data_IF_467789099877
#
_entry.id   IF_467789099877
#
_cell.length_a   1.000
_cell.length_b   1.000
_cell.length_c   1.000
_cell.angle_alpha   90.00
_cell.angle_beta   90.00
_cell.angle_gamma   90.00
#
_symmetry.space_group_name_H-M   'P 1'
#
loop_
_entity.id
_entity.type
_entity.pdbx_description
1 polymer ?
#
# COMPACT_ATOMS: atom_id res chain seq x y z
N UNK A 1 13.79 4.78 18.32
CA UNK A 1 12.94 5.30 19.13
C UNK A 1 11.38 4.14 19.23
N UNK A 2 11.68 3.13 19.31
CA UNK A 2 10.84 1.87 19.83
C UNK A 2 9.08 2.68 20.18
N UNK A 3 8.00 3.13 19.50
CA UNK A 3 6.90 3.45 20.41
C UNK A 3 6.04 2.41 21.17
N UNK A 4 6.18 1.95 22.33
CA UNK A 4 5.03 1.10 22.82
C UNK A 4 3.64 0.97 22.40
N UNK A 5 2.97 0.29 21.86
CA UNK A 5 2.27 -0.31 21.83
C UNK A 5 1.37 -0.38 23.25
N UNK A 6 1.16 0.59 23.76
CA UNK A 6 0.46 0.73 25.17
C UNK A 6 -1.12 0.36 25.29
N UNK A 7 -1.30 -0.92 25.64
CA UNK A 7 -2.78 -1.70 26.14
C UNK A 7 -4.16 -1.62 24.93
N UNK A 8 -4.48 -2.57 24.57
CA UNK A 8 -5.34 -2.49 24.24
C UNK A 8 -6.64 -1.64 25.35
N UNK A 9 -7.31 -0.44 24.94
CA UNK A 9 -8.17 -0.25 25.68
C UNK A 9 -9.40 -0.96 25.57
N UNK A 10 -10.01 -1.83 27.25
CA UNK A 10 -10.97 -2.46 26.96
C UNK A 10 -12.16 -1.20 26.65
N UNK A 11 -13.14 -1.07 25.40
CA UNK A 11 -13.57 -0.03 24.64
C UNK A 11 -13.52 0.42 24.04
N UNK A 12 -12.19 0.59 23.10
CA UNK A 12 -11.95 1.09 22.03
C UNK A 12 -12.15 0.50 20.92
N UNK A 13 -12.55 0.91 19.88
CA UNK A 13 -13.29 0.22 18.23
C UNK A 13 -11.81 0.15 17.82
N UNK A 14 -11.70 -0.80 16.72
CA UNK A 14 -10.93 -1.58 16.24
C UNK A 14 -10.48 -0.30 14.81
N UNK A 15 -11.49 0.28 15.06
CA UNK A 15 -11.48 1.80 13.99
C UNK A 15 -10.02 2.45 14.37
N UNK A 16 -10.28 3.12 15.42
CA UNK A 16 -8.63 3.80 16.38
C UNK A 16 -8.02 3.52 16.28
N UNK A 17 -7.42 2.02 16.77
CA UNK A 17 -6.11 1.27 16.56
C UNK A 17 -5.78 0.88 15.48
N UNK A 18 -6.31 0.86 14.51
CA UNK A 18 -6.30 1.10 12.83
C UNK A 18 -5.88 2.35 12.59
N UNK A 19 -6.53 3.58 12.68
CA UNK A 19 -6.16 4.66 12.41
C UNK A 19 -4.87 5.62 13.23
N UNK A 20 -5.11 5.18 14.67
CA UNK A 20 -3.09 4.95 15.30
C UNK A 20 -2.13 5.22 14.48
N UNK A 21 -2.46 3.51 13.97
CA UNK A 21 -1.36 3.01 12.92
C UNK A 21 -1.42 3.32 11.71
N UNK A 22 -2.14 3.82 10.98
CA UNK A 22 -1.68 4.68 9.43
C UNK A 22 -1.37 5.92 9.97
N UNK A 23 -1.88 6.87 11.04
CA UNK A 23 -0.91 8.05 11.69
C UNK A 23 0.45 7.51 11.45
N UNK A 24 0.94 6.20 12.18
CA UNK A 24 2.28 6.21 12.20
C UNK A 24 3.13 5.84 10.96
N UNK A 25 2.39 5.24 10.16
CA UNK A 25 2.84 4.66 8.84
C UNK A 25 3.12 6.18 7.98
N UNK A 26 2.33 6.97 8.07
CA UNK A 26 2.20 8.38 6.93
C UNK A 26 3.25 8.97 7.50
N UNK A 27 3.34 9.52 8.96
CA UNK A 27 4.28 10.16 9.48
C UNK A 27 5.66 9.62 8.96
N UNK A 28 5.60 8.03 9.34
CA UNK A 28 7.52 7.20 9.09
C UNK A 28 7.71 7.47 7.12
N UNK A 29 6.80 7.49 6.39
CA UNK A 29 6.82 7.76 5.13
C UNK A 29 7.34 9.22 5.25
N UNK A 30 6.82 10.28 5.66
CA UNK A 30 6.97 11.41 5.74
C UNK A 30 8.47 11.68 6.32
N UNK A 31 8.69 11.64 7.28
CA UNK A 31 10.01 11.56 8.25
C UNK A 31 10.93 11.36 7.52
N UNK A 32 10.62 10.14 7.05
CA UNK A 32 12.04 9.39 6.04
C UNK A 32 12.45 9.64 4.41
N UNK A 33 11.72 10.21 3.78
CA UNK A 33 11.77 10.64 2.84
C UNK A 33 11.62 9.48 1.86
N UNK A 34 10.59 8.79 2.33
CA UNK A 34 10.08 7.41 1.51
C UNK A 34 9.90 7.73 0.09
N UNK A 35 9.29 8.69 0.25
CA UNK A 35 8.33 9.34 -1.16
C UNK A 35 9.11 10.35 -2.16
N UNK A 36 9.36 10.55 -3.26
CA UNK A 36 8.71 9.14 -4.41
C UNK A 36 9.94 8.02 -4.01
N UNK A 37 9.02 6.83 -3.95
CA UNK A 37 10.08 5.51 -4.04
C UNK A 37 10.64 4.96 -5.44
N UNK A 38 11.77 4.67 -5.92
CA UNK A 38 11.80 4.09 -6.76
C UNK A 38 11.41 2.30 -6.87
N UNK A 39 11.28 2.60 -8.31
CA UNK A 39 10.64 1.39 -8.58
C UNK A 39 11.72 0.30 -9.23
N UNK A 40 11.63 -0.75 -9.32
CA UNK A 40 12.47 -1.71 -10.25
C UNK A 40 12.30 -1.50 -11.64
N UNK A 41 13.32 -1.78 -12.15
CA UNK A 41 13.19 -1.80 -13.97
C UNK A 41 12.68 -2.92 -14.44
N UNK A 42 11.18 -3.00 -15.35
CA UNK A 42 10.53 -3.85 -15.83
C UNK A 42 10.80 -4.33 -17.06
N UNK A 43 10.68 -5.31 -17.37
CA UNK A 43 11.00 -5.67 -19.11
C UNK A 43 9.76 -6.54 -19.30
N UNK A 44 9.21 -6.38 -19.97
CA UNK A 44 7.58 -7.15 -20.67
C UNK A 44 7.98 -7.71 -22.19
N UNK A 45 8.18 -8.68 -22.60
CA UNK A 45 7.81 -9.39 -23.86
C UNK A 45 6.39 -9.38 -24.58
N UNK A 46 5.93 -9.10 -25.46
CA UNK A 46 4.37 -9.07 -25.83
C UNK A 46 4.72 -9.80 -26.97
N UNK A 47 3.96 -10.74 -27.23
CA UNK A 47 3.76 -11.15 -28.64
C UNK A 47 2.00 -11.37 -28.88
N UNK A 48 1.35 -10.34 -29.96
CA UNK A 48 0.19 -10.42 -30.40
C UNK A 48 0.05 -10.82 -31.96
N UNK A 49 -0.82 -11.57 -31.77
CA UNK A 49 -1.47 -11.95 -33.47
C UNK A 49 -2.20 -11.03 -33.66
N UNK A 50 -2.21 -10.56 -34.93
CA UNK A 50 -2.69 -9.41 -35.83
C UNK A 50 -3.06 -10.04 -37.05
N UNK A 51 -4.23 -10.22 -37.76
CA UNK A 51 -4.82 -11.20 -39.23
C UNK A 51 -3.26 -11.47 -40.05
N UNK A 52 -2.93 -12.77 -39.52
CA UNK A 52 -2.23 -14.07 -39.68
C UNK A 52 -0.78 -13.74 -39.35
N UNK A 53 -0.63 -12.44 -38.66
CA UNK A 53 1.27 -12.18 -39.02
C UNK A 53 1.60 -11.89 -37.22
N UNK A 54 2.25 -12.50 -36.65
CA UNK A 54 2.44 -12.87 -35.23
C UNK A 54 3.92 -11.79 -34.97
N UNK A 55 3.49 -10.75 -34.08
CA UNK A 55 4.01 -8.97 -34.06
C UNK A 55 4.74 -9.28 -32.74
N UNK A 56 5.70 -9.42 -32.26
CA UNK A 56 6.79 -9.74 -31.41
C UNK A 56 6.96 -8.14 -30.90
N UNK A 57 7.27 -8.01 -29.61
CA UNK A 57 7.85 -6.70 -29.02
C UNK A 57 8.02 -6.44 -27.99
N UNK A 58 9.07 -6.16 -27.50
CA UNK A 58 10.23 -6.26 -26.28
C UNK A 58 9.45 -4.46 -25.50
N UNK A 59 8.95 -4.39 -24.50
CA UNK A 59 8.58 -3.25 -23.69
C UNK A 59 9.23 -2.67 -22.32
N UNK A 60 10.81 -2.18 -22.36
CA UNK A 60 11.64 -2.08 -21.29
C UNK A 60 10.72 -0.70 -20.55
N UNK A 61 10.42 -0.73 -19.15
CA UNK A 61 10.00 0.36 -18.08
C UNK A 61 10.85 0.79 -17.19
N UNK A 62 11.67 1.72 -17.42
CA UNK A 62 12.82 2.23 -16.18
C UNK A 62 12.49 3.52 -15.74
N UNK A 63 13.43 3.88 -14.83
CA UNK A 63 13.06 4.69 -13.69
C UNK A 63 11.67 5.14 -13.22
N UNK A 64 11.03 3.91 -13.45
CA UNK A 64 9.89 3.91 -12.20
C UNK A 64 9.70 4.48 -11.04
N UNK A 65 9.29 5.58 -10.62
CA UNK A 65 8.60 5.93 -9.32
C UNK A 65 7.22 6.25 -8.88
N UNK A 66 6.99 5.95 -7.33
CA UNK A 66 5.47 5.64 -6.99
C UNK A 66 5.80 6.72 -5.90
N UNK A 67 4.95 7.87 -5.62
CA UNK A 67 4.18 8.62 -4.86
C UNK A 67 2.69 8.89 -4.39
N UNK A 68 2.67 9.13 -3.08
CA UNK A 68 0.96 8.65 -2.68
C UNK A 68 1.04 7.87 -1.73
N UNK A 69 1.96 7.05 -1.41
CA UNK A 69 1.54 5.98 -0.46
C UNK A 69 1.20 6.77 0.78
N UNK A 70 2.26 8.21 1.44
CA UNK A 70 1.93 8.59 2.75
C UNK A 70 -0.11 9.18 2.84
N UNK A 71 -0.73 9.10 2.21
CA UNK A 71 -2.21 9.42 1.85
C UNK A 71 -2.75 8.14 2.08
N UNK A 72 -2.20 7.03 2.37
CA UNK A 72 -2.77 5.90 3.39
C UNK A 72 -4.52 6.43 4.28
N UNK A 73 -5.20 5.68 4.08
CA UNK A 73 -5.62 5.72 4.82
C UNK A 73 -7.35 5.40 4.92
N UNK A 74 -8.17 4.81 6.21
CA UNK A 74 -8.92 3.81 6.31
C UNK A 74 -10.64 3.97 5.52
N UNK A 75 -10.71 2.94 4.06
CA UNK A 75 -12.07 3.11 3.71
C UNK A 75 -13.43 3.14 4.28
N UNK A 76 -13.56 1.87 5.52
CA UNK A 76 -14.91 1.45 5.72
C UNK A 76 -14.37 1.29 7.37
N UNK A 77 -15.37 0.66 8.04
CA UNK A 77 -15.04 0.38 9.42
C UNK A 77 -14.30 -0.50 9.58
N UNK A 78 -13.97 -0.94 10.41
CA UNK A 78 -13.02 -2.35 10.90
C UNK A 78 -13.76 -3.31 11.55
N UNK A 79 -13.48 -4.61 11.27
CA UNK A 79 -13.71 -5.66 11.57
C UNK A 79 -12.96 -6.39 12.52
N UNK A 80 -13.68 -6.64 13.91
CA UNK A 80 -12.89 -7.40 15.08
C UNK A 80 -13.53 -8.75 15.26
N UNK A 81 -12.96 -9.76 15.19
CA UNK A 81 -13.12 -10.78 15.18
C UNK A 81 -12.27 -12.02 16.21
N UNK A 82 -12.92 -12.12 17.53
CA UNK A 82 -11.87 -12.50 18.37
C UNK A 82 -12.34 -14.28 18.30
N UNK A 83 -11.38 -15.16 17.84
CA UNK A 83 -11.46 -16.70 18.43
C UNK A 83 -11.00 -16.99 19.64
N UNK A 84 -11.40 -18.07 20.53
CA UNK A 84 -10.49 -18.41 21.46
C UNK A 84 -8.81 -18.33 21.90
N UNK A 85 -8.34 -18.30 20.75
CA UNK A 85 -6.72 -18.02 20.80
C UNK A 85 -6.35 -16.99 20.21
N UNK A 86 -7.31 -16.09 19.37
CA UNK A 86 -6.78 -15.07 18.11
C UNK A 86 -7.95 -13.71 18.09
N UNK A 87 -6.98 -12.95 17.59
CA UNK A 87 -7.74 -11.60 17.88
C UNK A 87 -7.19 -11.15 16.08
N UNK A 88 -8.30 -11.45 15.29
CA UNK A 88 -8.31 -10.94 13.86
C UNK A 88 -8.69 -9.56 13.63
N UNK A 89 -8.27 -8.54 12.77
CA UNK A 89 -8.86 -7.19 13.03
C UNK A 89 -8.37 -7.56 11.04
N UNK A 90 -9.76 -6.93 10.67
CA UNK A 90 -9.58 -6.52 9.27
C UNK A 90 -10.07 -5.43 8.98
N UNK A 91 -9.28 -4.59 8.30
CA UNK A 91 -9.52 -2.81 7.58
C UNK A 91 -9.34 -2.72 6.12
N UNK A 92 -10.13 -2.08 5.62
CA UNK A 92 -10.26 -1.38 4.25
C UNK A 92 -9.80 -0.60 3.99
N UNK A 93 -8.28 -0.60 3.79
CA UNK A 93 -7.45 0.94 3.45
C UNK A 93 -7.27 1.10 1.91
N UNK A 94 -7.42 2.09 1.47
CA UNK A 94 -7.25 3.14 0.59
C UNK A 94 -5.94 4.08 0.33
N UNK A 95 -5.68 4.50 -0.78
CA UNK A 95 -4.48 5.81 -1.43
C UNK A 95 -5.58 6.73 -1.72
N UNK A 96 -5.02 7.42 -1.33
CA UNK A 96 -5.57 8.90 -2.36
C UNK A 96 -4.50 9.31 -3.52
N UNK A 97 -5.05 9.81 -4.62
CA UNK A 97 -3.84 10.60 -5.46
C UNK A 97 -2.31 9.90 -5.54
N UNK A 98 -2.59 8.15 -5.45
CA UNK A 98 -1.53 7.48 -6.15
C UNK A 98 -0.80 8.01 -7.58
N UNK A 99 0.13 8.20 -7.82
CA UNK A 99 0.71 8.33 -8.75
C UNK A 99 2.10 7.61 -8.77
N UNK A 100 1.88 6.58 -10.12
CA UNK A 100 3.14 5.60 -10.61
C UNK A 100 3.10 6.33 -12.18
N UNK A 101 4.52 6.00 -12.40
CA UNK A 101 5.19 6.62 -13.60
C UNK A 101 6.29 5.67 -14.03
N UNK A 102 6.62 5.51 -15.37
CA UNK A 102 7.97 4.94 -16.18
C UNK A 102 8.09 5.93 -17.21
N UNK A 103 9.71 5.29 -17.69
CA UNK A 103 9.85 5.45 -18.75
C UNK A 103 10.31 4.55 -20.08
#
# INVERSE_FOLDING_TARGET
MKLPITSIIPGSNANEYIDQILFNVQKYVKDHHLEPMQLPEFTSNFTKEVMYVKVSGEAKLYDGWLAGVSTIHRTDECELRTNKTTISVSAHLGLNNLKLAYK
#
